data_IF_473119967452
#
_entry.id   IF_473119967452
#
_cell.length_a   1.000
_cell.length_b   1.000
_cell.length_c   1.000
_cell.angle_alpha   90.00
_cell.angle_beta   90.00
_cell.angle_gamma   90.00
#
_symmetry.space_group_name_H-M   'P 1'
#
loop_
_entity.id
_entity.type
_entity.pdbx_description
1 polymer ?
#
# COMPACT_ATOMS: atom_id res chain seq x y z
N UNK A 1 4.73 15.71 -14.16
CA UNK A 1 5.85 15.07 -13.80
C UNK A 1 6.46 14.53 -15.09
N UNK A 2 7.55 14.72 -15.21
CA UNK A 2 8.43 13.77 -16.96
C UNK A 2 8.33 12.57 -16.52
N UNK A 3 8.23 11.47 -17.40
CA UNK A 3 9.01 10.34 -17.24
C UNK A 3 10.21 10.26 -17.96
N UNK A 4 11.50 10.03 -17.39
CA UNK A 4 12.50 9.49 -18.06
C UNK A 4 12.87 8.03 -18.48
N UNK A 5 12.16 7.13 -18.27
CA UNK A 5 12.24 5.51 -18.73
C UNK A 5 10.61 4.85 -18.54
N UNK A 6 10.97 3.73 -19.60
CA UNK A 6 10.07 3.07 -19.77
C UNK A 6 9.69 2.49 -18.09
N UNK A 7 8.46 2.84 -17.30
CA UNK A 7 7.45 2.39 -16.41
C UNK A 7 7.45 1.07 -17.06
N UNK A 8 7.20 -0.16 -16.33
CA UNK A 8 6.35 -1.75 -16.34
C UNK A 8 5.59 -1.37 -15.56
N UNK A 9 4.31 -1.73 -15.70
CA UNK A 9 3.25 -1.93 -14.49
C UNK A 9 3.37 -3.42 -14.29
N UNK A 10 4.12 -3.72 -13.11
CA UNK A 10 4.01 -4.75 -12.22
C UNK A 10 2.39 -5.69 -11.86
N UNK A 11 2.06 -4.78 -11.00
CA UNK A 11 1.14 -4.85 -10.06
C UNK A 11 -0.22 -3.89 -10.55
N UNK A 12 -1.30 -4.48 -10.62
CA UNK A 12 -2.39 -3.35 -10.74
C UNK A 12 -3.65 -4.51 -9.73
N UNK A 13 -4.48 -3.87 -8.64
CA UNK A 13 -5.10 -4.60 -7.84
C UNK A 13 -5.53 -3.81 -6.88
N UNK A 14 -6.75 -3.72 -6.90
CA UNK A 14 -7.85 -3.13 -5.94
C UNK A 14 -7.90 -4.48 -4.49
N UNK A 15 -7.51 -3.69 -3.53
CA UNK A 15 -8.53 -4.92 -2.51
C UNK A 15 -9.62 -3.75 -1.65
N UNK A 16 -10.13 -5.18 -0.95
CA UNK A 16 -11.09 -4.09 -0.12
C UNK A 16 -10.68 -4.37 1.43
N UNK A 17 -10.35 -2.70 1.65
CA UNK A 17 -9.30 -2.49 2.91
C UNK A 17 -9.89 -2.95 3.69
N UNK A 18 -11.02 -3.24 4.38
CA UNK A 18 -11.84 -4.07 5.56
C UNK A 18 -11.60 -5.29 5.81
N UNK A 19 -11.71 -6.06 4.32
CA UNK A 19 -11.10 -7.09 4.53
C UNK A 19 -9.33 -7.72 4.58
N UNK A 20 -8.68 -6.49 3.76
CA UNK A 20 -7.19 -6.60 4.10
C UNK A 20 -6.67 -6.28 5.67
N UNK A 21 -7.54 -5.85 6.21
CA UNK A 21 -7.14 -5.34 7.37
C UNK A 21 -7.84 -6.32 8.75
N UNK A 22 -8.58 -7.03 8.44
CA UNK A 22 -9.12 -8.33 9.55
C UNK A 22 -8.34 -9.47 9.11
N UNK A 23 -7.98 -9.71 7.68
CA UNK A 23 -6.93 -10.72 7.36
C UNK A 23 -5.20 -10.44 7.63
N UNK A 24 -5.08 -9.22 7.84
CA UNK A 24 -3.76 -8.79 8.55
C UNK A 24 -3.89 -8.85 10.57
N UNK A 25 -4.67 -9.03 10.93
CA UNK A 25 -5.29 -8.72 12.35
C UNK A 25 -4.87 -7.55 12.64
N UNK A 26 -5.04 -6.61 11.98
CA UNK A 26 -5.09 -5.37 12.93
C UNK A 26 -5.95 -5.10 13.39
N UNK A 27 -5.31 -3.65 14.59
CA UNK A 27 -5.76 -3.22 15.74
C UNK A 27 -6.98 -2.30 15.18
N UNK A 28 -7.05 -1.98 14.39
CA UNK A 28 -7.89 -0.70 13.91
C UNK A 28 -8.77 -1.81 12.58
N UNK A 29 -10.37 -1.92 12.80
CA UNK A 29 -11.02 -2.65 11.90
C UNK A 29 -12.28 -1.51 11.64
N UNK A 30 -12.92 -2.37 10.16
CA UNK A 30 -14.02 -1.54 10.11
C UNK A 30 -15.31 -2.22 11.35
N UNK A 31 -16.31 -1.30 11.12
CA UNK A 31 -16.32 0.41 11.22
C UNK A 31 -15.55 0.77 11.62
N UNK A 32 -15.01 2.20 10.99
CA UNK A 32 -13.75 2.68 11.65
C UNK A 32 -14.69 4.34 11.78
N UNK A 33 -14.57 4.76 12.94
CA UNK A 33 -15.33 6.03 13.57
C UNK A 33 -13.71 7.04 13.34
N UNK A 34 -14.55 8.09 13.49
CA UNK A 34 -13.36 9.27 13.25
C UNK A 34 -12.96 9.55 14.42
N UNK A 35 -11.53 9.85 14.71
CA UNK A 35 -10.76 9.54 15.47
C UNK A 35 -9.18 9.45 15.54
N UNK A 36 -8.26 9.48 16.23
CA UNK A 36 -7.18 9.75 16.51
C UNK A 36 -6.59 8.33 16.49
N UNK A 37 -5.31 7.44 15.70
CA UNK A 37 -5.71 6.14 16.01
C UNK A 37 -3.90 5.75 15.73
N UNK A 38 -3.26 5.03 16.57
CA UNK A 38 -2.29 4.27 16.53
C UNK A 38 -1.69 3.06 15.93
N UNK A 39 -1.42 2.87 14.82
CA UNK A 39 -1.46 1.27 14.21
C UNK A 39 -0.18 1.30 14.54
N UNK A 40 0.44 -0.26 14.88
CA UNK A 40 1.81 -1.01 14.61
C UNK A 40 1.58 -2.40 13.78
N UNK A 41 1.96 -2.46 12.75
CA UNK A 41 2.28 -3.55 12.25
C UNK A 41 3.42 -3.85 11.75
N UNK A 42 3.69 -5.24 11.78
CA UNK A 42 5.00 -5.79 11.48
C UNK A 42 4.89 -7.18 10.22
N UNK A 43 5.57 -6.32 8.89
CA UNK A 43 5.73 -7.59 7.92
C UNK A 43 6.86 -8.06 8.10
N UNK A 44 7.12 -8.89 7.23
CA UNK A 44 8.05 -10.08 6.75
C UNK A 44 8.45 -9.89 5.14
N UNK A 45 9.68 -8.87 4.76
CA UNK A 45 9.41 -9.13 3.29
C UNK A 45 10.07 -10.62 2.74
N UNK A 46 9.40 -11.11 1.47
CA UNK A 46 9.87 -12.16 1.10
C UNK A 46 11.24 -12.08 0.32
N UNK A 47 12.11 -13.03 0.32
CA UNK A 47 13.41 -13.18 -0.03
C UNK A 47 13.65 -13.17 -1.52
N UNK A 48 12.50 -13.45 -1.62
CA UNK A 48 12.65 -13.36 -3.75
C UNK A 48 12.23 -12.37 -4.49
N UNK A 49 12.19 -11.01 -3.83
CA UNK A 49 11.83 -9.88 -3.83
C UNK A 49 12.85 -8.79 -4.55
N UNK A 50 12.42 -9.13 -6.39
CA UNK A 50 13.64 -9.15 -7.03
C UNK A 50 14.60 -7.58 -6.94
N UNK A 51 15.66 -7.28 -6.91
CA UNK A 51 16.58 -6.04 -6.42
C UNK A 51 16.39 -5.54 -7.40
N UNK A 52 15.25 -4.26 -7.61
CA UNK A 52 15.05 -3.41 -8.10
C UNK A 52 14.05 -2.07 -7.66
N UNK A 53 14.52 -1.18 -8.31
CA UNK A 53 13.90 0.44 -7.93
C UNK A 53 12.28 0.12 -8.28
N UNK A 54 11.09 0.06 -7.40
CA UNK A 54 9.77 -0.15 -7.12
C UNK A 54 9.21 0.94 -6.93
N UNK A 55 8.26 1.47 -7.92
CA UNK A 55 7.28 2.89 -7.64
C UNK A 55 6.17 2.41 -7.24
N UNK A 56 5.70 2.64 -6.01
CA UNK A 56 4.47 1.99 -5.56
C UNK A 56 3.30 3.52 -5.48
N UNK A 57 2.25 3.43 -6.32
CA UNK A 57 1.24 4.00 -6.11
C UNK A 57 -0.06 3.77 -5.42
N UNK A 58 -0.47 3.89 -4.14
CA UNK A 58 -1.19 3.57 -3.35
C UNK A 58 -2.47 4.26 -3.23
N UNK A 59 -3.88 4.59 -3.62
CA UNK A 59 -5.13 5.11 -3.87
C UNK A 59 -6.25 4.47 -3.16
N UNK A 60 -6.37 5.19 -1.83
CA UNK A 60 -7.76 4.71 -1.19
C UNK A 60 -8.82 5.61 -1.28
N UNK A 61 -10.35 5.16 -1.31
CA UNK A 61 -11.48 5.43 -1.53
C UNK A 61 -12.65 4.89 -0.68
N UNK A 62 -13.26 5.99 -0.69
CA UNK A 62 -14.42 5.48 0.29
C UNK A 62 -15.53 4.72 -0.50
N UNK A 63 -16.60 3.92 0.27
CA UNK A 63 -17.34 3.16 -0.52
C UNK A 63 -18.47 4.45 -1.60
N UNK A 64 -18.37 5.40 -1.52
CA UNK A 64 -19.02 6.58 -1.96
C UNK A 64 -18.04 7.27 -2.80
N UNK A 65 -16.75 6.24 -2.99
CA UNK A 65 -15.67 6.84 -4.27
C UNK A 65 -14.86 8.34 -3.89
N UNK A 66 -15.48 9.14 -2.81
CA UNK A 66 -14.46 9.66 -2.00
C UNK A 66 -13.39 9.60 -1.56
N UNK A 67 -12.35 10.86 -1.92
CA UNK A 67 -10.81 10.07 -1.17
C UNK A 67 -10.78 10.02 0.18
N UNK A 68 -10.14 9.17 0.52
CA UNK A 68 -9.76 9.15 1.68
C UNK A 68 -7.95 8.69 1.92
N UNK A 69 -7.37 8.27 1.49
CA UNK A 69 -5.71 8.34 1.61
C UNK A 69 -5.22 8.11 0.43
N UNK A 70 -3.96 8.73 -0.35
CA UNK A 70 -3.11 8.56 -1.15
C UNK A 70 -1.91 8.69 -0.81
N UNK A 71 -0.67 7.43 -1.04
CA UNK A 71 0.53 6.69 -0.70
C UNK A 71 1.92 6.84 -1.77
N UNK A 72 2.71 7.65 -2.30
CA UNK A 72 3.02 7.30 -3.68
C UNK A 72 4.62 6.69 -2.58
N UNK A 73 5.45 5.44 -3.13
CA UNK A 73 6.27 5.42 -2.13
C UNK A 73 7.24 5.14 -3.58
N UNK A 74 8.50 5.20 -3.03
CA UNK A 74 9.59 4.81 -3.82
C UNK A 74 10.47 4.10 -2.80
N UNK A 75 10.88 2.18 -3.61
CA UNK A 75 11.67 1.76 -2.33
C UNK A 75 13.11 1.33 -3.80
N UNK A 76 14.57 1.38 -3.39
CA UNK A 76 15.38 0.39 -3.95
C UNK A 76 15.87 -0.44 -3.12
N UNK A 77 15.77 -1.79 -3.56
CA UNK A 77 16.23 -2.99 -3.05
C UNK A 77 17.43 -3.00 -3.55
N UNK A 78 18.33 -3.05 -3.15
CA UNK A 78 19.81 -3.32 -4.04
C UNK A 78 20.84 -4.26 -3.36
N UNK A 79 21.31 -4.91 -4.22
CA UNK A 79 22.56 -5.88 -3.69
C UNK A 79 23.38 -5.27 -2.40
N UNK A 80 23.50 -6.05 -1.69
CA UNK A 80 24.73 -5.93 -0.64
C UNK A 80 25.76 -6.09 -1.06
#
# INVERSE_FOLDING_TARGET
MHPTGLEIKLLDKTFDICEEARNANATVSCPVQPGAYSIVQTVELPKEVPKLKYVINVRGYTVDEDAMACVDLTVQFKPF
#
